data_IF_344176821762
#
_entry.id   IF_344176821762
#
_cell.length_a   1.000
_cell.length_b   1.000
_cell.length_c   1.000
_cell.angle_alpha   90.00
_cell.angle_beta   90.00
_cell.angle_gamma   90.00
#
_symmetry.space_group_name_H-M   'P 1'
#
loop_
_entity.id
_entity.type
_entity.pdbx_description
1 polymer ?
#
# COMPACT_ATOMS: atom_id res chain seq x y z
N UNK A 1 -67.33 -34.25 25.03
CA UNK A 1 -67.31 -33.40 26.13
C UNK A 1 -67.06 -31.90 25.97
N UNK A 2 -67.71 -31.05 26.03
CA UNK A 2 -68.06 -29.62 26.09
C UNK A 2 -67.32 -28.72 27.04
N UNK A 3 -67.83 -27.85 27.18
CA UNK A 3 -67.30 -26.92 27.30
C UNK A 3 -66.32 -25.47 27.82
N UNK A 4 -66.21 -24.14 27.74
CA UNK A 4 -66.42 -23.11 28.41
C UNK A 4 -65.97 -21.64 27.71
N UNK A 5 -65.47 -20.89 27.11
CA UNK A 5 -66.39 -19.67 27.73
C UNK A 5 -65.50 -18.81 27.53
N UNK A 6 -65.36 -17.16 27.30
CA UNK A 6 -66.78 -16.34 27.05
C UNK A 6 -66.25 -15.23 26.67
N UNK A 7 -66.78 -14.42 25.89
CA UNK A 7 -67.49 -12.86 25.89
C UNK A 7 -66.76 -11.83 26.06
N UNK A 8 -66.72 -10.04 25.83
CA UNK A 8 -67.78 -9.84 24.16
C UNK A 8 -67.40 -8.60 24.52
N UNK A 9 -67.42 -7.55 23.24
CA UNK A 9 -68.08 -6.43 23.22
C UNK A 9 -67.63 -4.99 23.88
N UNK A 10 -67.56 -3.63 22.72
CA UNK A 10 -67.84 -2.34 23.28
C UNK A 10 -66.78 -1.51 22.56
N UNK A 11 -66.96 -1.16 21.38
CA UNK A 11 -67.93 0.35 20.64
C UNK A 11 -66.98 1.34 20.63
N UNK A 12 -67.17 2.13 20.06
CA UNK A 12 -67.40 3.49 19.20
C UNK A 12 -65.93 3.94 19.09
N UNK A 13 -65.12 5.61 18.59
CA UNK A 13 -65.94 5.71 17.62
C UNK A 13 -64.71 6.44 16.66
N UNK A 14 -64.84 6.42 14.65
CA UNK A 14 -65.10 8.08 14.06
C UNK A 14 -63.63 8.87 14.58
N UNK A 15 -63.11 9.05 13.60
CA UNK A 15 -62.84 10.15 12.70
C UNK A 15 -61.18 10.30 11.53
N UNK A 16 -61.47 10.54 10.40
CA UNK A 16 -60.49 10.38 9.34
C UNK A 16 -59.64 11.98 9.52
N UNK A 17 -58.63 11.61 9.07
CA UNK A 17 -58.01 13.13 8.77
C UNK A 17 -56.68 12.41 7.62
N UNK A 18 -56.77 12.88 6.33
CA UNK A 18 -55.33 12.82 5.69
C UNK A 18 -54.95 14.33 5.33
N UNK A 19 -53.64 14.38 6.08
CA UNK A 19 -52.51 15.32 6.02
C UNK A 19 -51.98 15.01 4.95
N UNK A 20 -52.06 15.41 3.46
CA UNK A 20 -50.81 15.55 2.64
C UNK A 20 -50.02 16.55 2.41
N UNK A 21 -49.08 16.56 3.82
CA UNK A 21 -47.77 17.35 3.27
C UNK A 21 -47.21 17.47 1.87
N UNK A 22 -47.08 18.34 0.78
CA UNK A 22 -45.96 18.56 -0.21
C UNK A 22 -44.99 19.10 0.39
N UNK A 23 -44.14 18.53 0.33
CA UNK A 23 -42.44 18.66 0.74
C UNK A 23 -41.54 19.74 -0.95
N UNK A 24 -42.05 21.19 -0.57
CA UNK A 24 -41.37 21.33 -1.91
C UNK A 24 -39.93 21.56 -1.72
N UNK A 25 -39.25 20.61 -2.27
CA UNK A 25 -37.32 20.52 -2.47
C UNK A 25 -37.21 22.21 -2.57
N UNK A 26 -36.45 22.89 -2.20
CA UNK A 26 -35.88 23.51 -2.44
C UNK A 26 -34.56 23.39 -3.35
N UNK A 27 -34.44 23.89 -4.03
CA UNK A 27 -33.24 23.09 -4.73
C UNK A 27 -32.21 24.53 -5.01
N UNK A 28 -32.07 24.90 -3.93
CA UNK A 28 -30.76 25.66 -4.23
C UNK A 28 -29.80 25.17 -5.13
N UNK A 29 -29.36 25.80 -6.13
CA UNK A 29 -28.13 25.69 -6.98
C UNK A 29 -27.11 26.45 -6.11
N UNK A 30 -26.30 26.37 -5.25
CA UNK A 30 -25.28 26.61 -4.79
C UNK A 30 -24.45 26.19 -5.81
N UNK A 31 -23.77 27.30 -6.77
CA UNK A 31 -22.25 27.37 -7.54
C UNK A 31 -21.25 27.04 -6.74
N UNK A 32 -20.98 25.77 -6.68
CA UNK A 32 -19.30 25.91 -6.26
C UNK A 32 -18.27 26.55 -6.63
N UNK A 33 -18.10 27.41 -6.43
CA UNK A 33 -16.90 28.61 -6.95
C UNK A 33 -15.95 27.38 -6.38
N UNK A 34 -15.29 27.57 -7.69
CA UNK A 34 -13.76 26.43 -7.95
C UNK A 34 -12.76 27.74 -7.20
N UNK A 35 -12.69 27.63 -6.10
CA UNK A 35 -10.90 28.10 -5.47
C UNK A 35 -9.97 27.98 -6.71
N UNK A 36 -9.32 29.41 -7.27
CA UNK A 36 -8.08 28.76 -8.11
C UNK A 36 -6.78 28.13 -7.47
N UNK A 37 -6.79 27.24 -8.33
CA UNK A 37 -5.57 26.64 -8.04
C UNK A 37 -4.54 27.93 -7.89
N UNK A 38 -3.35 28.08 -6.98
CA UNK A 38 -1.85 28.44 -7.30
C UNK A 38 -1.76 28.63 -8.24
N UNK A 39 -1.27 29.24 -9.56
CA UNK A 39 -0.45 29.09 -10.44
C UNK A 39 0.93 28.13 -10.39
N UNK A 40 1.17 27.09 -11.11
CA UNK A 40 2.32 26.74 -10.98
C UNK A 40 3.36 27.48 -10.84
N UNK A 41 3.99 27.80 -9.44
CA UNK A 41 5.57 28.33 -9.39
C UNK A 41 6.55 27.84 -10.17
N UNK A 42 7.61 28.27 -10.35
CA UNK A 42 8.63 28.09 -11.01
C UNK A 42 9.50 27.19 -10.65
N UNK A 43 9.54 25.76 -10.98
CA UNK A 43 10.31 24.95 -10.32
C UNK A 43 11.07 24.68 -9.86
N UNK A 44 11.22 24.33 -8.16
CA UNK A 44 12.31 24.48 -7.32
C UNK A 44 13.07 23.02 -7.35
N UNK A 45 14.57 23.09 -7.48
CA UNK A 45 15.13 22.37 -8.17
C UNK A 45 15.32 21.44 -6.57
N UNK A 46 14.31 20.88 -6.23
CA UNK A 46 14.49 20.01 -5.21
C UNK A 46 14.56 18.60 -5.16
N UNK A 47 16.04 19.00 -5.41
CA UNK A 47 16.29 17.68 -5.86
C UNK A 47 17.15 16.87 -4.46
N UNK A 48 16.27 15.90 -3.49
CA UNK A 48 16.80 14.70 -2.53
C UNK A 48 18.18 14.29 -2.46
N UNK A 49 19.27 15.32 -2.70
CA UNK A 49 20.57 14.90 -3.39
C UNK A 49 21.21 15.09 -1.92
N UNK A 50 20.82 15.58 -1.55
CA UNK A 50 21.48 15.99 0.45
C UNK A 50 20.24 15.87 1.11
N UNK A 51 20.09 15.06 2.42
CA UNK A 51 19.41 14.82 3.37
C UNK A 51 19.75 15.19 4.45
N UNK A 52 18.78 15.52 5.49
CA UNK A 52 19.18 14.87 7.03
C UNK A 52 17.69 14.12 7.15
N UNK A 53 18.34 13.12 8.55
CA UNK A 53 17.51 12.21 9.23
C UNK A 53 17.51 12.09 10.32
N UNK A 54 16.33 12.32 11.23
CA UNK A 54 15.87 12.35 12.33
C UNK A 54 16.73 10.90 13.16
N UNK A 55 17.46 11.31 14.09
CA UNK A 55 17.27 9.74 15.05
C UNK A 55 16.00 8.93 15.26
N UNK A 56 15.51 7.59 15.60
CA UNK A 56 14.51 6.98 15.48
C UNK A 56 13.98 7.44 16.85
N UNK A 57 12.73 7.80 16.73
CA UNK A 57 11.35 7.50 17.36
C UNK A 57 10.81 6.70 17.18
N UNK A 58 10.20 6.28 18.60
CA UNK A 58 9.19 4.48 18.53
C UNK A 58 7.74 5.04 18.59
N UNK A 59 7.31 4.71 17.76
CA UNK A 59 5.88 5.02 17.34
C UNK A 59 4.44 4.21 17.91
N UNK A 60 4.82 2.91 17.91
CA UNK A 60 4.38 1.34 18.48
C UNK A 60 5.76 0.42 19.23
N UNK A 61 5.38 0.29 20.67
CA UNK A 61 6.32 -0.51 21.13
C UNK A 61 5.57 -1.62 21.34
N UNK A 62 6.44 -3.11 21.49
CA UNK A 62 5.14 -4.32 22.17
C UNK A 62 4.80 -4.41 23.03
N UNK A 63 4.82 -3.51 23.76
CA UNK A 63 3.93 -3.41 25.42
C UNK A 63 3.06 -2.33 24.80
N UNK A 64 2.86 -1.84 24.42
CA UNK A 64 1.87 -0.69 23.79
C UNK A 64 0.85 -1.67 22.72
N UNK A 65 1.27 -2.44 21.84
CA UNK A 65 0.99 -3.09 20.76
C UNK A 65 0.07 -3.96 21.72
N UNK A 66 0.61 -5.03 23.03
CA UNK A 66 -0.44 -5.91 23.58
C UNK A 66 -1.27 -5.14 24.53
N UNK A 67 -1.44 -3.93 24.94
CA UNK A 67 -2.16 -3.03 25.68
C UNK A 67 -3.57 -2.99 24.54
N UNK A 68 -3.21 -2.72 23.16
CA UNK A 68 -4.30 -3.30 21.79
C UNK A 68 -4.82 -4.14 21.52
N UNK A 69 -4.40 -5.41 22.69
CA UNK A 69 -4.78 -6.55 21.67
C UNK A 69 -3.82 -6.96 20.96
N UNK A 70 -3.17 -6.21 20.27
CA UNK A 70 -2.95 -6.69 18.83
C UNK A 70 -1.93 -7.89 19.19
N UNK A 71 -2.03 -9.57 18.49
CA UNK A 71 -0.69 -10.18 18.86
C UNK A 71 0.39 -10.79 17.92
N UNK A 72 0.09 -9.17 16.48
CA UNK A 72 1.15 -9.33 15.33
C UNK A 72 1.78 -8.36 15.50
N UNK A 73 2.60 -8.22 14.32
CA UNK A 73 2.97 -7.08 13.92
C UNK A 73 2.73 -6.69 12.27
N UNK A 74 2.93 -5.61 11.95
CA UNK A 74 2.70 -5.44 10.30
C UNK A 74 3.98 -6.43 9.65
N UNK A 75 3.63 -6.70 8.71
CA UNK A 75 4.50 -8.06 8.04
C UNK A 75 4.61 -7.23 6.08
N UNK A 76 3.77 -5.97 6.31
CA UNK A 76 4.14 -5.04 4.27
C UNK A 76 4.06 -4.00 5.44
N UNK A 77 4.41 -3.01 4.59
CA UNK A 77 4.68 -1.36 4.14
C UNK A 77 2.85 -1.20 4.60
N UNK A 78 2.62 -0.62 5.58
CA UNK A 78 1.10 0.04 5.76
C UNK A 78 0.86 0.95 4.34
N UNK A 79 -0.28 1.16 3.71
CA UNK A 79 -1.06 1.66 3.35
C UNK A 79 -1.64 3.27 4.42
N UNK A 80 -1.21 3.96 4.35
CA UNK A 80 -1.73 5.36 5.04
C UNK A 80 -2.47 6.17 4.50
N UNK A 81 -4.09 6.15 5.10
CA UNK A 81 -5.13 7.27 4.85
C UNK A 81 -5.06 8.39 5.94
N UNK A 82 -5.21 9.96 5.56
CA UNK A 82 -5.53 10.48 6.52
C UNK A 82 -7.57 10.40 6.96
N UNK A 83 -7.85 10.80 7.62
CA UNK A 83 -9.19 11.16 7.71
C UNK A 83 -9.92 12.44 8.10
N UNK A 84 -10.65 13.08 8.28
CA UNK A 84 -11.31 14.31 8.30
C UNK A 84 -11.33 14.86 9.96
N UNK A 85 -11.14 14.04 10.87
CA UNK A 85 -10.94 14.71 11.94
C UNK A 85 -9.39 14.69 12.42
N UNK A 86 -8.67 14.43 11.32
CA UNK A 86 -7.39 14.85 11.35
C UNK A 86 -6.31 13.80 11.52
N UNK A 87 -7.01 12.22 12.37
CA UNK A 87 -6.52 10.93 12.56
C UNK A 87 -6.12 10.63 11.49
N UNK A 88 -5.55 9.16 11.65
CA UNK A 88 -4.63 8.54 10.49
C UNK A 88 -4.98 6.70 10.11
N UNK A 89 -5.57 5.86 9.31
CA UNK A 89 -5.82 4.74 9.15
C UNK A 89 -4.39 4.33 8.55
N UNK A 90 -3.94 2.74 9.42
CA UNK A 90 -2.57 2.45 8.92
C UNK A 90 -3.49 0.99 8.13
N UNK A 91 -2.90 0.89 7.19
CA UNK A 91 -4.02 -0.66 6.82
C UNK A 91 -2.79 -1.63 6.18
N UNK A 92 -2.11 -2.52 6.58
CA UNK A 92 -1.26 -3.88 6.64
C UNK A 92 -1.44 -5.14 7.12
N UNK A 93 -0.70 -5.70 6.47
CA UNK A 93 -0.87 -7.36 6.82
C UNK A 93 -0.24 -7.65 7.90
N UNK A 94 -1.68 -8.48 8.58
CA UNK A 94 -0.71 -9.09 9.84
C UNK A 94 0.41 -9.97 9.39
N UNK A 95 1.40 -10.17 10.41
CA UNK A 95 2.29 -10.53 9.97
C UNK A 95 2.46 -12.15 11.12
N UNK A 96 3.77 -13.08 11.08
CA UNK A 96 3.26 -13.75 12.15
C UNK A 96 3.70 -13.59 13.62
N UNK A 97 2.79 -13.89 14.20
CA UNK A 97 2.91 -13.56 15.88
C UNK A 97 2.77 -15.25 16.68
N UNK A 98 2.40 -14.90 17.96
CA UNK A 98 1.49 -16.00 19.02
C UNK A 98 0.98 -16.81 18.85
N UNK A 99 0.04 -17.08 17.34
CA UNK A 99 -0.29 -18.17 16.82
C UNK A 99 -0.83 -18.13 15.30
N UNK A 100 -1.19 -19.52 14.58
CA UNK A 100 -1.70 -19.59 13.62
C UNK A 100 -1.53 -18.66 12.53
N UNK A 101 -1.10 -18.62 11.19
CA UNK A 101 -0.92 -17.25 10.24
C UNK A 101 -2.43 -17.47 10.03
N UNK A 102 -3.52 -16.47 10.33
CA UNK A 102 -4.82 -15.76 9.38
C UNK A 102 -3.78 -14.93 8.77
N UNK A 103 -4.30 -14.84 7.88
CA UNK A 103 -4.11 -13.71 6.70
C UNK A 103 -5.11 -12.66 6.59
N UNK A 104 -4.25 -12.07 7.87
CA UNK A 104 -5.33 -10.50 7.66
C UNK A 104 -5.13 -9.35 7.61
N UNK A 105 -5.52 -8.14 7.04
CA UNK A 105 -5.33 -6.93 7.14
C UNK A 105 -5.38 -6.65 8.52
N UNK A 106 -5.06 -5.77 9.37
CA UNK A 106 -5.08 -5.11 10.59
C UNK A 106 -4.79 -3.46 10.01
N UNK A 107 -5.73 -3.00 10.45
CA UNK A 107 -6.14 -1.54 10.38
C UNK A 107 -6.19 -1.08 12.11
N UNK A 108 -5.28 -0.28 11.87
CA UNK A 108 -4.93 0.27 12.98
C UNK A 108 -5.63 2.11 12.76
N UNK A 109 -6.06 2.75 13.84
CA UNK A 109 -6.12 4.08 14.32
C UNK A 109 -4.95 4.75 15.19
N UNK A 110 -4.37 5.97 14.58
CA UNK A 110 -3.77 6.90 14.39
C UNK A 110 -3.30 7.79 14.99
N UNK A 111 -2.34 8.87 15.23
CA UNK A 111 -1.81 9.63 14.67
C UNK A 111 -0.23 9.88 14.17
N UNK A 112 -0.11 10.74 13.43
CA UNK A 112 2.02 10.21 12.95
C UNK A 112 2.43 10.06 14.10
N UNK A 113 2.02 10.19 15.53
CA UNK A 113 3.22 10.24 16.41
C UNK A 113 3.03 8.84 17.19
N UNK A 114 2.06 8.55 17.14
CA UNK A 114 1.35 7.30 17.66
C UNK A 114 0.93 6.58 16.81
N UNK A 115 0.73 5.71 16.03
CA UNK A 115 -0.10 4.85 14.75
C UNK A 115 -0.97 3.68 14.99
N UNK A 116 -0.83 3.82 16.40
CA UNK A 116 -2.24 2.42 16.87
C UNK A 116 -2.80 3.39 18.56
N UNK A 117 -3.77 3.77 18.70
CA UNK A 117 -4.79 3.53 19.85
C UNK A 117 -5.83 2.63 20.03
N UNK A 118 -6.36 2.17 18.27
CA UNK A 118 -7.25 1.56 18.13
C UNK A 118 -6.77 0.27 17.04
N UNK A 119 -7.04 -0.68 17.28
CA UNK A 119 -6.84 -1.92 16.18
C UNK A 119 -7.93 -2.41 15.98
N UNK A 120 -8.38 -3.11 14.35
CA UNK A 120 -9.36 -4.31 14.05
C UNK A 120 -8.85 -4.55 13.25
N UNK A 121 -9.39 -6.31 12.95
CA UNK A 121 -8.38 -6.92 11.29
C UNK A 121 -9.55 -7.39 10.52
N UNK A 122 -9.36 -7.54 9.42
CA UNK A 122 -10.15 -7.80 8.48
C UNK A 122 -9.42 -8.96 7.60
N UNK A 123 -10.13 -9.90 6.55
CA UNK A 123 -9.60 -11.00 5.79
C UNK A 123 -9.91 -9.68 4.02
N UNK A 124 -9.00 -9.80 3.40
CA UNK A 124 -8.91 -9.49 1.86
C UNK A 124 -10.32 -10.44 1.25
N UNK A 125 -11.41 -9.54 0.81
CA UNK A 125 -12.31 -10.53 0.06
C UNK A 125 -12.18 -10.78 -1.49
N UNK A 126 -13.01 -11.60 -1.70
CA UNK A 126 -13.05 -12.58 -3.10
C UNK A 126 -11.27 -13.03 -3.81
N UNK A 127 -10.42 -13.33 -2.90
CA UNK A 127 -9.16 -14.07 -3.02
C UNK A 127 -9.99 -15.12 -3.16
N UNK A 128 -8.80 -16.05 -4.64
CA UNK A 128 -9.29 -17.24 -5.15
C UNK A 128 -8.74 -18.25 -3.67
N UNK A 129 -9.99 -19.15 -3.42
CA UNK A 129 -9.69 -19.52 -2.11
C UNK A 129 -8.90 -21.24 -2.41
N UNK A 130 -7.70 -21.13 -1.63
CA UNK A 130 -6.66 -22.37 -1.78
C UNK A 130 -5.77 -22.08 -2.87
N UNK A 131 -5.64 -21.05 -3.72
CA UNK A 131 -4.53 -20.66 -4.88
C UNK A 131 -3.72 -19.97 -4.20
N UNK A 132 -4.03 -18.98 -2.87
CA UNK A 132 -2.32 -18.52 -2.21
C UNK A 132 -2.57 -18.58 -0.76
N UNK A 133 -1.03 -19.05 -0.05
CA UNK A 133 -0.72 -19.77 1.39
C UNK A 133 -0.41 -17.78 1.60
N UNK A 134 -0.21 -16.70 1.50
CA UNK A 134 -0.18 -15.45 1.46
C UNK A 134 -1.00 -14.26 1.09
N UNK A 135 -1.41 -13.67 1.79
CA UNK A 135 -2.23 -12.36 1.55
C UNK A 135 -1.88 -11.03 1.80
N UNK A 136 -1.04 -10.23 1.15
CA UNK A 136 -0.27 -9.10 1.95
C UNK A 136 -1.27 -8.11 1.64
N UNK A 137 -1.42 -7.05 2.23
CA UNK A 137 -1.84 -5.82 1.62
C UNK A 137 -0.37 -4.70 2.28
N UNK A 138 -0.83 -3.73 1.01
CA UNK A 138 0.08 -2.89 0.72
C UNK A 138 -0.22 -1.25 1.22
N UNK A 139 0.86 -0.52 0.60
CA UNK A 139 0.59 0.40 -0.11
C UNK A 139 -1.04 1.57 -0.70
N UNK A 140 -1.89 2.33 -0.11
CA UNK A 140 -3.22 2.77 -0.88
C UNK A 140 -2.73 4.07 -1.57
N UNK A 141 -3.54 4.13 -3.03
CA UNK A 141 -3.84 5.21 -3.92
C UNK A 141 -5.25 6.05 -3.47
N UNK A 142 -5.22 7.46 -3.17
CA UNK A 142 -6.88 8.23 -3.11
C UNK A 142 -7.15 8.64 -3.98
N UNK A 143 -7.68 8.48 -5.19
CA UNK A 143 -8.32 8.88 -6.29
C UNK A 143 -9.09 10.73 -5.62
N UNK A 144 -8.47 11.61 -6.05
CA UNK A 144 -8.91 13.13 -5.45
C UNK A 144 -10.11 13.24 -6.34
N UNK A 145 -10.17 12.72 -7.72
CA UNK A 145 -11.67 12.87 -7.76
C UNK A 145 -12.99 12.59 -7.76
N UNK A 146 -12.62 11.35 -7.60
CA UNK A 146 -14.23 10.48 -7.00
C UNK A 146 -14.12 10.04 -5.61
N UNK A 147 -12.52 9.95 -4.91
CA UNK A 147 -12.47 9.41 -3.32
C UNK A 147 -12.14 8.43 -3.18
N UNK A 148 -12.21 7.44 -4.16
CA UNK A 148 -11.90 5.94 -4.29
C UNK A 148 -10.56 5.70 -3.70
N UNK A 149 -10.62 4.46 -2.93
CA UNK A 149 -9.05 4.20 -2.76
C UNK A 149 -8.77 2.80 -3.43
N UNK A 150 -7.24 2.81 -3.98
CA UNK A 150 -6.82 1.24 -4.43
C UNK A 150 -6.01 0.84 -3.25
N UNK A 151 -5.41 -0.25 -3.20
CA UNK A 151 -4.54 -1.00 -2.39
C UNK A 151 -3.95 -1.95 -3.16
N UNK A 152 -2.39 -2.05 -3.02
CA UNK A 152 -1.79 -3.17 -3.56
C UNK A 152 -2.12 -4.33 -2.94
N UNK A 153 -2.01 -5.52 -3.36
CA UNK A 153 -2.07 -6.53 -2.71
C UNK A 153 -0.70 -7.47 -2.64
N UNK A 154 0.26 -7.94 -2.28
CA UNK A 154 1.04 -9.04 -2.38
C UNK A 154 0.55 -10.44 -2.39
N UNK A 155 0.62 -11.38 -3.21
CA UNK A 155 0.04 -12.74 -3.13
C UNK A 155 1.32 -13.75 -3.56
N UNK A 156 1.42 -14.32 -2.37
CA UNK A 156 2.22 -15.67 -2.67
C UNK A 156 1.59 -17.26 -2.56
N UNK A 157 2.07 -17.64 -3.42
CA UNK A 157 1.93 -18.98 -3.85
C UNK A 157 3.37 -20.15 -3.56
N UNK A 158 3.37 -21.44 -2.84
CA UNK A 158 4.38 -22.45 -2.89
C UNK A 158 4.46 -22.82 -3.72
N UNK A 159 5.77 -22.94 -4.39
CA UNK A 159 6.45 -23.36 -6.06
C UNK A 159 6.45 -25.11 -5.47
N UNK A 160 5.61 -25.99 -5.77
CA UNK A 160 6.00 -27.45 -5.59
C UNK A 160 7.25 -28.23 -5.83
N UNK A 161 7.27 -29.29 -5.32
CA UNK A 161 8.59 -30.15 -5.02
C UNK A 161 10.14 -29.55 -4.34
N UNK A 162 9.80 -28.83 -3.59
CA UNK A 162 10.83 -27.87 -3.57
C UNK A 162 11.31 -28.11 -1.47
N UNK A 163 11.82 -28.47 -1.26
CA UNK A 163 11.75 -28.80 1.07
C UNK A 163 12.32 -27.41 1.30
N UNK A 164 13.07 -26.51 0.29
CA UNK A 164 13.22 -25.33 1.32
C UNK A 164 11.85 -24.42 0.79
N UNK A 165 10.90 -24.44 0.95
CA UNK A 165 9.55 -23.81 0.42
C UNK A 165 9.62 -22.55 -0.39
N UNK A 166 10.61 -22.31 -1.32
CA UNK A 166 10.17 -21.36 -2.41
C UNK A 166 8.75 -21.16 -2.83
N UNK A 167 8.75 -19.91 -2.93
CA UNK A 167 7.41 -19.04 -3.58
C UNK A 167 7.28 -18.21 -4.48
N UNK A 168 6.36 -18.10 -5.00
CA UNK A 168 6.03 -17.28 -6.73
C UNK A 168 5.19 -15.89 -5.97
N UNK A 169 5.52 -14.83 -6.78
CA UNK A 169 4.69 -13.60 -6.06
C UNK A 169 4.11 -13.10 -7.56
N UNK A 170 2.81 -12.84 -7.15
CA UNK A 170 2.01 -11.79 -8.01
C UNK A 170 1.29 -10.60 -7.09
N UNK A 171 1.62 -9.20 -7.78
CA UNK A 171 0.84 -8.54 -7.51
C UNK A 171 -0.38 -8.31 -7.94
N UNK A 172 -2.12 -8.04 -6.80
CA UNK A 172 -2.96 -7.45 -6.55
C UNK A 172 -3.46 -6.23 -7.09
N UNK A 173 -4.41 -5.78 -7.18
CA UNK A 173 -5.14 -4.66 -6.79
C UNK A 173 -6.44 -4.95 -6.11
N UNK A 174 -6.53 -3.89 -5.57
CA UNK A 174 -7.66 -4.02 -4.42
C UNK A 174 -8.28 -2.46 -3.87
N UNK A 175 -9.65 -2.98 -3.81
CA UNK A 175 -10.54 -1.27 -3.66
C UNK A 175 -10.89 -1.69 -2.27
N UNK A 176 -10.74 -0.28 -1.42
CA UNK A 176 -10.95 -0.46 -0.23
C UNK A 176 -12.17 0.44 0.28
N UNK A 177 -12.84 -0.29 1.40
CA UNK A 177 -14.29 0.01 1.30
C UNK A 177 -14.02 1.57 2.08
N UNK A 178 -14.09 2.73 2.15
CA UNK A 178 -14.16 4.00 2.84
C UNK A 178 -14.85 3.82 4.47
N UNK A 179 -15.88 3.28 4.56
CA UNK A 179 -16.37 2.94 5.57
C UNK A 179 -16.02 1.79 6.70
N UNK A 180 -15.94 0.80 6.26
CA UNK A 180 -14.98 -0.55 6.81
C UNK A 180 -13.80 -0.59 6.98
N UNK A 181 -13.19 0.39 5.65
CA UNK A 181 -11.80 -0.22 5.81
C UNK A 181 -11.50 -1.73 4.80
N UNK A 182 -12.12 -2.31 4.36
CA UNK A 182 -12.10 -3.64 4.39
C UNK A 182 -11.64 -3.94 2.88
N UNK A 183 -10.64 -4.58 2.44
CA UNK A 183 -10.46 -4.55 1.01
C UNK A 183 -10.62 -5.63 0.74
N UNK A 184 -11.21 -5.50 -0.97
CA UNK A 184 -11.89 -6.43 -2.05
C UNK A 184 -10.81 -6.53 -3.12
N UNK A 185 -10.28 -7.69 -3.53
CA UNK A 185 -9.45 -8.03 -4.32
C UNK A 185 -9.98 -7.62 -5.83
N UNK A 186 -9.27 -7.20 -6.69
CA UNK A 186 -10.10 -6.61 -8.02
C UNK A 186 -9.41 -7.68 -9.07
N UNK A 187 -8.08 -8.39 -8.88
CA UNK A 187 -7.47 -9.52 -9.63
C UNK A 187 -5.76 -8.92 -9.52
N UNK A 188 -5.03 -9.74 -10.26
CA UNK A 188 -3.54 -9.59 -10.71
C UNK A 188 -3.22 -8.46 -11.69
N UNK A 189 -2.38 -7.66 -11.51
CA UNK A 189 -2.09 -6.63 -12.41
C UNK A 189 -0.28 -7.02 -12.55
N UNK A 190 0.08 -7.52 -11.98
CA UNK A 190 1.51 -7.73 -12.30
C UNK A 190 1.95 -8.87 -11.83
N UNK A 191 2.55 -9.51 -13.08
CA UNK A 191 3.47 -10.96 -12.82
C UNK A 191 5.07 -11.28 -13.26
N UNK A 192 5.63 -11.69 -12.86
CA UNK A 192 7.30 -11.89 -13.05
C UNK A 192 7.00 -12.38 -14.25
N UNK A 193 8.66 -11.65 -15.46
CA UNK A 193 8.81 -12.14 -16.50
C UNK A 193 9.25 -13.56 -16.70
N UNK A 194 9.91 -14.16 -15.19
CA UNK A 194 10.11 -15.61 -14.74
C UNK A 194 9.08 -16.32 -15.24
N UNK A 195 8.38 -17.22 -15.67
CA UNK A 195 7.19 -17.74 -15.44
C UNK A 195 7.76 -18.99 -13.83
N UNK A 196 6.05 -18.94 -13.56
CA UNK A 196 5.76 -19.84 -12.40
C UNK A 196 6.79 -21.16 -12.90
N UNK A 197 6.67 -21.61 -13.71
CA UNK A 197 7.28 -22.77 -14.13
C UNK A 197 8.34 -23.18 -14.52
N UNK A 198 10.11 -21.48 -14.89
CA UNK A 198 10.54 -21.49 -15.06
C UNK A 198 11.33 -21.40 -13.27
N UNK A 199 10.51 -20.37 -12.54
CA UNK A 199 10.76 -20.30 -11.08
C UNK A 199 10.67 -21.80 -10.38
N UNK A 200 10.16 -22.97 -10.52
CA UNK A 200 9.61 -24.13 -10.18
C UNK A 200 10.73 -25.18 -9.96
N UNK A 201 11.46 -25.08 -11.79
CA UNK A 201 12.46 -25.48 -12.26
C UNK A 201 13.78 -25.10 -11.33
N UNK A 202 14.04 -24.03 -11.12
CA UNK A 202 15.17 -23.28 -10.61
C UNK A 202 15.17 -23.55 -9.23
N UNK A 203 13.86 -24.25 -8.31
CA UNK A 203 13.47 -23.96 -7.08
C UNK A 203 14.06 -22.60 -6.33
N UNK A 204 13.93 -21.50 -7.12
CA UNK A 204 14.07 -20.61 -6.88
C UNK A 204 12.41 -19.64 -6.45
N UNK A 205 12.67 -18.59 -5.35
CA UNK A 205 11.58 -17.58 -4.99
C UNK A 205 11.87 -16.40 -5.70
N UNK A 206 10.64 -16.47 -6.55
CA UNK A 206 10.20 -14.73 -7.45
C UNK A 206 9.67 -14.27 -6.24
N UNK A 207 9.88 -13.23 -5.55
CA UNK A 207 9.71 -12.68 -4.66
C UNK A 207 9.45 -10.88 -5.02
N UNK A 208 8.56 -10.13 -5.94
CA UNK A 208 7.92 -8.72 -6.45
C UNK A 208 8.69 -7.89 -5.46
N UNK A 209 8.39 -8.60 -4.44
CA UNK A 209 8.28 -7.56 -2.93
C UNK A 209 6.92 -6.55 -2.54
N UNK A 210 6.32 -6.33 -1.97
CA UNK A 210 5.25 -4.95 -1.23
C UNK A 210 5.44 -3.95 -2.37
N UNK A 211 4.39 -3.71 -3.46
CA UNK A 211 4.62 -3.19 -4.52
C UNK A 211 4.45 -1.72 -3.71
N UNK A 212 5.07 -0.65 -4.57
CA UNK A 212 4.32 1.01 -3.94
C UNK A 212 3.00 1.07 -5.09
N UNK A 213 2.32 2.70 -5.05
CA UNK A 213 1.38 3.30 -5.56
C UNK A 213 1.52 4.43 -5.72
N UNK A 214 1.50 5.25 -7.13
CA UNK A 214 1.62 6.60 -6.82
C UNK A 214 1.14 7.13 -8.39
N UNK A 215 0.47 8.58 -8.24
CA UNK A 215 -0.10 8.84 -9.12
C UNK A 215 0.58 10.18 -9.38
N UNK A 216 2.22 10.26 -9.98
CA UNK A 216 3.03 11.92 -10.20
C UNK A 216 1.62 13.07 -10.70
N UNK A 217 0.66 12.67 -11.31
CA UNK A 217 -0.32 14.11 -11.82
C UNK A 217 -0.05 13.88 -13.53
N UNK A 218 0.65 13.00 -13.68
CA UNK A 218 0.91 13.16 -15.70
C UNK A 218 -0.40 11.76 -16.17
N UNK A 219 -1.85 12.06 -15.49
CA UNK A 219 -2.34 10.83 -16.15
C UNK A 219 -2.31 9.44 -15.82
N UNK A 220 -1.51 9.32 -15.27
CA UNK A 220 -0.85 7.69 -15.09
C UNK A 220 -0.74 7.07 -13.38
N UNK A 221 -0.98 5.99 -13.31
CA UNK A 221 -0.32 5.25 -11.84
C UNK A 221 0.55 4.51 -12.09
N UNK A 222 1.30 4.69 -11.35
CA UNK A 222 2.74 4.06 -11.32
C UNK A 222 2.44 2.89 -9.75
N UNK A 223 3.26 1.19 -10.62
CA UNK A 223 3.42 0.93 -9.10
C UNK A 223 4.87 0.25 -9.35
N UNK A 224 5.83 0.15 -8.61
CA UNK A 224 7.50 0.23 -8.39
C UNK A 224 7.48 -1.44 -7.61
N UNK A 225 8.14 -2.12 -8.26
CA UNK A 225 8.52 -3.73 -7.53
C UNK A 225 9.73 -4.12 -8.21
N UNK A 226 10.52 -5.41 -7.52
CA UNK A 226 11.47 -5.60 -8.04
C UNK A 226 11.04 -6.83 -9.25
N UNK A 227 11.19 -7.05 -9.99
CA UNK A 227 11.03 -8.13 -11.35
C UNK A 227 12.07 -9.25 -11.23
N UNK A 228 11.49 -10.22 -11.85
CA UNK A 228 12.70 -11.53 -12.12
C UNK A 228 12.44 -11.84 -13.90
N UNK A 229 13.51 -12.39 -14.24
CA UNK A 229 13.66 -12.67 -15.63
C UNK A 229 14.27 -14.03 -15.38
N UNK A 230 14.46 -14.99 -16.95
CA UNK A 230 15.78 -15.78 -17.08
C UNK A 230 16.74 -15.29 -18.12
N UNK A 231 17.97 -15.34 -17.41
CA UNK A 231 19.41 -15.23 -18.78
C UNK A 231 19.21 -16.01 -20.05
N UNK A 232 19.84 -16.48 -20.99
CA UNK A 232 20.48 -16.72 -21.84
C UNK A 232 20.21 -18.25 -21.32
N UNK A 233 20.87 -18.83 -20.63
CA UNK A 233 21.12 -19.79 -19.81
C UNK A 233 20.27 -20.60 -18.80
N UNK A 234 19.03 -19.88 -19.10
CA UNK A 234 17.68 -20.40 -18.14
C UNK A 234 17.87 -19.95 -16.69
N UNK A 235 18.85 -18.81 -16.12
CA UNK A 235 19.06 -18.76 -14.84
C UNK A 235 18.18 -17.69 -14.12
N UNK A 236 17.77 -17.73 -12.99
CA UNK A 236 17.28 -16.17 -12.53
C UNK A 236 17.72 -15.14 -12.84
N UNK A 237 17.84 -13.76 -12.81
CA UNK A 237 18.06 -12.56 -12.84
C UNK A 237 17.27 -11.94 -12.07
N UNK A 238 17.14 -11.17 -11.30
CA UNK A 238 16.45 -9.69 -10.78
C UNK A 238 17.02 -8.31 -10.81
N UNK A 239 15.58 -7.74 -10.97
CA UNK A 239 16.07 -6.24 -11.54
C UNK A 239 16.87 -5.64 -10.02
N UNK A 240 16.73 -4.27 -9.67
CA UNK A 240 16.79 -3.63 -9.20
C UNK A 240 15.84 -2.97 -8.60
N UNK A 241 15.33 -2.23 -9.60
CA UNK A 241 13.57 -1.83 -9.99
C UNK A 241 12.94 -1.96 -11.05
N UNK A 242 11.58 -1.85 -11.04
CA UNK A 242 11.30 -2.39 -11.73
C UNK A 242 9.99 -1.29 -12.28
N UNK A 243 9.42 -1.20 -12.89
CA UNK A 243 7.88 -0.67 -13.01
C UNK A 243 7.18 -0.75 -13.87
N UNK A 244 5.42 -1.10 -13.49
CA UNK A 244 4.58 -0.89 -14.23
C UNK A 244 3.36 0.07 -14.15
N UNK A 245 2.81 0.85 -15.15
CA UNK A 245 1.84 1.71 -14.74
C UNK A 245 0.72 1.50 -16.12
N UNK A 246 -0.54 2.02 -15.32
CA UNK A 246 -1.49 2.26 -16.09
C UNK A 246 -2.60 3.34 -15.93
N UNK A 247 -3.23 3.84 -16.70
CA UNK A 247 -4.13 5.44 -17.00
C UNK A 247 -4.60 5.41 -15.60
N UNK A 248 -4.55 6.40 -15.09
CA UNK A 248 -5.56 6.47 -13.77
C UNK A 248 -7.11 6.31 -13.89
N UNK A 249 -7.98 7.05 -14.77
CA UNK A 249 -9.40 7.34 -15.01
C UNK A 249 -9.49 5.20 -15.20
N UNK A 250 -8.84 5.31 -15.95
CA UNK A 250 -8.98 3.32 -16.33
C UNK A 250 -9.11 2.38 -15.50
N UNK A 251 -7.66 2.40 -14.44
CA UNK A 251 -8.04 1.67 -13.34
C UNK A 251 -8.99 2.57 -12.35
N UNK A 252 -9.37 3.65 -12.00
CA UNK A 252 -10.60 4.06 -11.18
C UNK A 252 -11.75 2.91 -12.16
N UNK A 253 -11.79 3.45 -13.06
CA UNK A 253 -13.44 2.93 -13.87
C UNK A 253 -13.06 1.26 -13.56
N UNK A 254 -12.23 0.54 -13.88
CA UNK A 254 -12.07 -0.62 -13.73
C UNK A 254 -12.50 -0.82 -12.02
N UNK A 255 -12.16 -0.67 -11.29
CA UNK A 255 -12.18 -0.64 -9.80
C UNK A 255 -13.50 -0.36 -9.55
N UNK A 256 -13.97 0.74 -9.50
CA UNK A 256 -15.22 0.71 -9.64
C UNK A 256 -16.29 -0.41 -10.14
N UNK A 257 -16.45 -0.82 -11.35
CA UNK A 257 -16.44 -2.07 -11.76
C UNK A 257 -16.40 -3.40 -11.15
N UNK A 258 -15.35 -3.41 -10.06
CA UNK A 258 -15.26 -4.35 -9.33
C UNK A 258 -14.29 -5.56 -10.13
N UNK A 259 -13.52 -4.75 -11.08
CA UNK A 259 -12.28 -5.32 -11.87
C UNK A 259 -11.28 -4.53 -11.60
N UNK A 260 -10.29 -4.95 -12.61
CA UNK A 260 -8.70 -4.35 -13.10
C UNK A 260 -8.51 -3.97 -14.67
N UNK A 261 -7.32 -3.31 -14.87
CA UNK A 261 -7.66 -2.61 -16.02
C UNK A 261 -5.95 -3.40 -16.39
N UNK A 262 -5.64 -3.29 -18.25
CA UNK A 262 -4.31 -4.14 -17.85
C UNK A 262 -3.37 -3.25 -17.70
N UNK A 263 -2.23 -3.46 -17.52
CA UNK A 263 -0.96 -2.76 -16.83
C UNK A 263 0.29 -3.05 -17.80
N UNK A 264 0.93 -2.05 -17.99
CA UNK A 264 2.48 -1.92 -18.74
C UNK A 264 3.19 -1.73 -18.38
N UNK A 265 4.38 -2.82 -18.34
CA UNK A 265 5.82 -2.32 -18.32
C UNK A 265 6.41 -1.89 -18.63
N UNK A 266 7.44 -0.82 -17.76
CA UNK A 266 8.68 -0.09 -18.75
C UNK A 266 9.96 -1.19 -19.27
N UNK A 267 10.05 -1.22 -20.56
CA UNK A 267 10.79 -1.98 -21.11
C UNK A 267 11.77 -1.47 -22.05
N UNK A 268 12.82 -1.09 -22.14
CA UNK A 268 13.97 -0.59 -23.29
C UNK A 268 13.48 0.90 -24.14
N UNK A 269 12.78 1.93 -22.67
CA UNK A 269 12.27 3.04 -22.86
C UNK A 269 10.82 3.50 -23.60
N UNK A 270 10.21 2.26 -23.19
CA UNK A 270 8.70 2.27 -23.83
C UNK A 270 8.35 1.64 -23.09
N UNK A 271 6.76 1.73 -23.05
CA UNK A 271 5.71 1.68 -22.01
C UNK A 271 4.94 0.36 -22.68
N UNK A 272 5.70 -0.88 -23.40
CA UNK A 272 5.19 -1.49 -24.26
C UNK A 272 4.99 -3.00 -23.95
N UNK A 273 4.99 -3.51 -22.69
CA UNK A 273 5.10 -4.78 -22.16
C UNK A 273 3.54 -4.96 -21.03
N UNK A 274 3.60 -5.81 -20.70
CA UNK A 274 2.12 -6.14 -20.74
C UNK A 274 2.89 -6.22 -18.92
N UNK A 275 1.86 -6.52 -17.97
CA UNK A 275 1.92 -6.49 -16.86
C UNK A 275 2.35 -7.92 -16.06
N UNK A 276 1.26 -8.80 -16.62
CA UNK A 276 1.38 -10.09 -16.58
C UNK A 276 2.59 -11.01 -17.12
N UNK A 277 3.28 -11.46 -16.96
CA UNK A 277 4.32 -12.33 -17.58
C UNK A 277 5.63 -10.98 -18.64
N UNK A 278 5.60 -10.22 -18.52
CA UNK A 278 6.12 -9.61 -19.95
C UNK A 278 7.21 -8.80 -18.59
N UNK A 279 8.33 -8.48 -19.99
CA UNK A 279 9.72 -8.39 -19.58
C UNK A 279 9.63 -7.00 -18.86
N UNK A 280 10.71 -6.76 -18.22
CA UNK A 280 10.72 -5.59 -17.39
C UNK A 280 12.47 -4.81 -17.66
N UNK A 281 12.79 -3.58 -17.38
CA UNK A 281 14.15 -2.55 -17.58
C UNK A 281 14.18 -2.68 -16.54
N UNK A 282 15.60 -3.06 -15.59
CA UNK A 282 15.82 -2.74 -14.68
C UNK A 282 16.24 -0.53 -14.41
N UNK A 283 15.21 -0.18 -13.89
CA UNK A 283 15.41 1.60 -13.46
C UNK A 283 16.88 1.83 -12.67
N UNK A 284 17.12 0.75 -12.26
CA UNK A 284 18.41 1.33 -11.29
C UNK A 284 19.87 0.20 -11.53
N UNK A 285 20.37 0.34 -12.92
CA UNK A 285 21.20 -0.88 -12.71
C UNK A 285 22.75 -0.67 -12.37
N UNK A 286 22.76 -1.38 -11.60
CA UNK A 286 24.10 -1.43 -10.92
C UNK A 286 24.16 -0.72 -9.61
N UNK A 287 22.74 -0.88 -9.44
CA UNK A 287 22.43 -0.23 -7.65
C UNK A 287 22.01 -1.32 -7.04
N UNK A 288 22.49 -1.15 -5.70
CA UNK A 288 21.56 -2.23 -4.99
C UNK A 288 20.17 -3.00 -4.89
N UNK A 289 19.64 -3.47 -4.84
CA UNK A 289 18.49 -4.50 -5.43
C UNK A 289 17.15 -3.32 -3.98
N UNK A 290 16.35 -3.15 -4.57
CA UNK A 290 14.78 -2.54 -3.65
C UNK A 290 14.46 -3.81 -3.17
N UNK A 291 14.72 -3.63 -1.92
CA UNK A 291 13.49 -4.83 -1.40
C UNK A 291 12.46 -4.23 -0.59
N UNK A 292 10.93 -4.59 -1.25
CA UNK A 292 10.04 -3.54 -0.64
C UNK A 292 9.86 -2.06 -0.74
N UNK A 293 10.13 -1.37 -1.97
CA UNK A 293 10.07 -0.19 -2.26
C UNK A 293 9.06 0.42 -1.95
N UNK A 294 8.80 1.44 -1.15
CA UNK A 294 8.02 2.50 -0.83
C UNK A 294 8.26 3.89 -1.66
N UNK A 295 7.42 3.99 -2.57
CA UNK A 295 7.29 5.37 -3.86
C UNK A 295 6.27 6.52 -3.10
N UNK A 296 6.53 7.67 -3.33
CA UNK A 296 5.38 8.66 -3.15
C UNK A 296 6.00 9.85 -3.69
N UNK A 297 5.35 10.82 -4.67
CA UNK A 297 4.61 11.88 -5.28
C UNK A 297 5.14 13.10 -4.17
N UNK A 298 6.26 13.98 -4.49
CA UNK A 298 6.68 14.83 -3.78
C UNK A 298 6.26 16.07 -4.47
N UNK A 299 4.88 16.58 -4.51
CA UNK A 299 4.79 17.44 -5.32
C UNK A 299 5.76 18.84 -5.34
N UNK A 300 6.11 19.36 -4.53
CA UNK A 300 6.80 20.69 -3.63
C UNK A 300 8.60 20.01 -5.36
N UNK A 301 8.49 18.65 -4.87
CA UNK A 301 9.95 18.76 -6.22
C UNK A 301 9.48 18.14 -7.27
N UNK A 302 8.34 17.86 -8.01
CA UNK A 302 8.02 16.90 -8.75
C UNK A 302 8.57 16.22 -9.48
N UNK A 303 8.87 14.89 -8.24
CA UNK A 303 9.23 13.77 -8.28
C UNK A 303 8.95 12.61 -6.85
N UNK A 304 8.96 11.09 -8.02
CA UNK A 304 8.89 10.48 -7.42
C UNK A 304 9.82 10.32 -6.05
N UNK A 305 9.93 9.95 -4.90
CA UNK A 305 10.92 9.64 -3.91
C UNK A 305 10.46 7.95 -3.56
N UNK A 306 11.61 7.26 -3.78
CA UNK A 306 11.61 5.84 -3.51
C UNK A 306 12.52 5.56 -1.97
N UNK A 307 11.87 5.47 -1.42
CA UNK A 307 12.78 4.33 -0.06
C UNK A 307 12.74 2.69 0.35
N UNK A 308 13.50 2.41 0.14
CA UNK A 308 14.01 0.75 -0.01
C UNK A 308 15.03 0.62 1.40
N UNK A 309 15.02 -0.48 1.74
CA UNK A 309 15.85 -1.29 2.13
C UNK A 309 16.41 -1.69 1.46
N UNK A 310 18.43 -1.75 1.39
CA UNK A 310 18.97 -2.24 -0.08
C UNK A 310 19.91 -3.65 0.95
N UNK A 311 19.66 -4.23 1.99
CA UNK A 311 20.26 -4.51 2.88
C UNK A 311 19.08 -4.59 4.21
N UNK A 312 19.28 -5.67 5.29
CA UNK A 312 18.33 -5.87 6.51
C UNK A 312 19.04 -4.48 7.41
N UNK A 313 20.01 -3.95 7.22
CA UNK A 313 20.71 -2.91 8.15
C UNK A 313 20.81 -1.56 7.21
N UNK A 314 20.36 -1.56 6.31
CA UNK A 314 20.44 -0.32 5.51
C UNK A 314 19.32 0.08 4.79
N UNK A 315 18.64 1.46 4.75
CA UNK A 315 17.81 1.77 3.96
C UNK A 315 18.09 2.85 3.21
N UNK A 316 17.66 3.23 1.91
CA UNK A 316 18.41 4.44 1.25
C UNK A 316 17.14 5.23 0.70
N UNK A 317 17.33 5.99 -0.05
CA UNK A 317 16.07 6.96 -0.92
C UNK A 317 17.03 7.15 -2.19
N UNK A 318 16.14 7.15 -3.14
CA UNK A 318 16.27 7.62 -4.38
C UNK A 318 15.15 8.58 -5.40
N UNK A 319 14.92 9.42 -5.95
CA UNK A 319 14.21 9.70 -6.89
C UNK A 319 14.22 10.13 -8.33
N UNK A 320 13.23 10.38 -8.65
CA UNK A 320 13.00 10.83 -10.19
C UNK A 320 13.81 11.62 -10.67
N UNK A 321 14.66 11.54 -11.88
CA UNK A 321 15.21 13.09 -12.94
C UNK A 321 14.68 13.17 -13.99
N UNK A 322 15.24 14.16 -14.81
CA UNK A 322 14.86 14.40 -16.24
C UNK A 322 15.35 13.07 -17.10
N UNK A 323 16.34 12.10 -16.45
CA UNK A 323 17.02 11.10 -17.12
C UNK A 323 16.87 9.38 -16.16
N UNK A 324 15.71 9.99 -15.38
CA UNK A 324 15.77 8.31 -14.98
C UNK A 324 15.36 8.60 -13.50
N UNK A 325 16.27 7.41 -12.73
CA UNK A 325 16.69 7.96 -11.53
C UNK A 325 18.00 8.32 -11.12
N UNK A 326 17.82 8.88 -9.33
CA UNK A 326 19.14 9.32 -8.99
C UNK A 326 19.37 8.52 -9.03
N UNK A 327 21.12 7.72 -8.42
CA UNK A 327 21.57 7.45 -7.55
C UNK A 327 21.13 7.36 -6.08
N UNK A 328 21.02 6.02 -5.54
CA UNK A 328 20.68 5.96 -4.36
C UNK A 328 21.77 6.48 -2.78
N UNK A 329 20.70 7.31 -2.34
CA UNK A 329 21.28 7.90 -1.11
C UNK A 329 21.38 7.17 0.04
N UNK A 330 22.07 6.68 1.02
CA UNK A 330 21.58 5.80 2.11
C UNK A 330 21.13 7.18 3.34
N UNK A 331 19.94 6.77 3.68
CA UNK A 331 19.37 7.50 4.75
C UNK A 331 20.01 7.15 6.16
N UNK A 332 20.34 5.83 6.29
CA UNK A 332 20.91 5.33 7.48
C UNK A 332 21.36 4.09 7.67
N UNK A 333 22.25 3.43 8.37
CA UNK A 333 22.67 2.12 8.93
C UNK A 333 22.27 1.67 10.24
N UNK A 334 21.12 0.82 10.87
CA UNK A 334 21.46 0.47 11.88
C UNK A 334 22.18 -1.03 11.83
N UNK A 335 23.82 -1.34 12.55
CA UNK A 335 24.28 -2.23 12.51
C UNK A 335 23.55 -3.38 13.52
N UNK A 336 23.26 -4.57 13.23
CA UNK A 336 22.85 -5.33 14.10
C UNK A 336 21.56 -5.69 14.19
N UNK A 337 20.90 -5.04 13.24
CA UNK A 337 19.37 -4.90 13.43
C UNK A 337 18.67 -4.86 12.00
N UNK A 338 17.49 -5.07 12.15
CA UNK A 338 16.93 -5.39 10.86
C UNK A 338 15.90 -4.41 10.70
N UNK A 339 16.08 -3.37 9.42
CA UNK A 339 14.62 -2.74 9.58
C UNK A 339 13.97 -3.30 8.40
N UNK A 340 12.60 -3.55 7.91
CA UNK A 340 11.87 -3.54 6.87
C UNK A 340 10.71 -3.22 7.24
N UNK A 341 9.46 -2.91 5.73
CA UNK A 341 8.63 -2.36 5.47
C UNK A 341 8.63 -0.54 5.42
N UNK A 342 9.73 0.05 5.01
CA UNK A 342 9.66 1.64 5.24
C UNK A 342 8.49 2.06 4.72
N UNK A 343 7.95 2.82 4.84
CA UNK A 343 6.68 4.00 4.44
C UNK A 343 7.04 5.13 4.20
N UNK A 344 6.97 5.96 3.34
CA UNK A 344 7.13 7.19 3.06
C UNK A 344 5.62 7.87 3.45
N UNK A 345 5.83 8.76 4.68
CA UNK A 345 4.06 9.38 4.79
C UNK A 345 4.64 10.83 5.26
N UNK A 346 3.60 11.79 4.12
CA UNK A 346 3.53 12.82 4.69
C UNK A 346 2.61 13.73 5.66
N UNK A 347 2.69 14.55 6.19
CA UNK A 347 1.64 15.56 6.91
C UNK A 347 0.83 16.28 6.42
N UNK A 348 1.30 16.15 4.91
CA UNK A 348 -0.34 17.11 4.22
C UNK A 348 -1.89 16.23 4.19
N UNK A 349 -2.71 16.73 3.70
CA UNK A 349 -3.87 16.34 3.52
C UNK A 349 -3.97 15.13 2.88
N UNK A 350 -3.03 14.70 2.00
CA UNK A 350 -2.70 13.42 1.66
C UNK A 350 -1.28 12.79 1.52
N UNK A 351 -1.12 11.81 2.59
CA UNK A 351 -0.23 11.26 3.42
C UNK A 351 0.90 10.77 2.18
N UNK A 352 0.43 10.35 1.02
CA UNK A 352 1.07 10.06 -0.19
C UNK A 352 1.60 10.82 -1.01
N UNK A 353 1.32 12.02 -1.01
CA UNK A 353 1.68 13.88 -1.04
C UNK A 353 3.30 14.16 -0.48
N UNK A 354 4.07 13.44 0.10
CA UNK A 354 5.22 14.03 1.07
C UNK A 354 5.58 15.53 0.34
N UNK A 355 5.87 16.43 1.62
CA UNK A 355 6.99 17.82 1.01
C UNK A 355 8.37 17.60 1.40
N UNK A 356 8.88 18.43 1.68
CA UNK A 356 10.36 18.46 1.43
C UNK A 356 10.32 17.99 2.99
N UNK A 357 10.09 17.57 3.53
CA UNK A 357 10.11 17.23 5.23
C UNK A 357 9.27 15.98 5.40
N UNK A 358 9.62 14.59 5.87
CA UNK A 358 8.40 13.67 5.26
C UNK A 358 8.73 12.77 6.77
N UNK A 359 7.94 11.57 7.30
CA UNK A 359 8.21 10.92 8.00
C UNK A 359 8.56 9.50 7.05
N UNK A 360 9.67 8.95 7.62
CA UNK A 360 9.51 7.24 7.44
C UNK A 360 9.62 6.40 8.36
N UNK A 361 8.27 5.66 7.96
CA UNK A 361 7.81 4.27 9.22
C UNK A 361 8.62 3.05 8.99
N UNK A 362 9.03 2.67 9.54
CA UNK A 362 9.55 1.25 9.36
C UNK A 362 9.43 0.19 10.84
N UNK A 363 9.45 -0.79 10.79
CA UNK A 363 9.45 -1.88 11.28
C UNK A 363 10.91 -2.45 11.85
N UNK A 364 11.54 -2.71 12.84
CA UNK A 364 13.04 -2.88 13.29
C UNK A 364 13.07 -4.17 14.24
N UNK A 365 13.23 -5.08 13.77
CA UNK A 365 14.11 -6.33 15.34
C UNK A 365 15.55 -5.83 15.76
N UNK A 366 15.77 -6.26 16.60
CA UNK A 366 16.78 -5.87 17.58
C UNK A 366 18.16 -6.67 17.63
N UNK A 367 17.90 -7.70 16.91
CA UNK A 367 18.75 -8.67 15.59
C UNK A 367 18.98 -8.81 14.47
N UNK A 368 20.19 -8.34 13.19
CA UNK A 368 19.61 -8.66 11.96
C UNK A 368 19.65 -10.34 11.44
N UNK A 369 19.83 -10.85 12.45
CA UNK A 369 20.36 -12.63 11.87
C UNK A 369 19.02 -13.26 12.51
N UNK A 370 18.17 -12.44 13.21
CA UNK A 370 17.06 -13.01 13.72
C UNK A 370 15.75 -12.03 13.04
N UNK A 371 14.34 -12.81 12.94
CA UNK A 371 13.17 -12.15 12.94
C UNK A 371 12.21 -11.99 14.04
N UNK A 372 12.88 -12.07 15.45
CA UNK A 372 12.43 -12.37 16.86
C UNK A 372 11.02 -11.02 16.62
N UNK A 373 10.11 -11.30 16.09
CA UNK A 373 8.69 -10.98 16.60
C UNK A 373 8.71 -10.25 17.99
N UNK A 374 9.31 -10.44 18.82
CA UNK A 374 9.11 -10.30 20.44
C UNK A 374 9.51 -9.18 20.78
N UNK A 375 10.96 -8.88 19.73
CA UNK A 375 11.42 -7.86 20.00
C UNK A 375 11.54 -6.85 19.23
N UNK A 376 10.60 -6.78 18.29
CA UNK A 376 10.05 -5.55 17.14
C UNK A 376 9.47 -4.41 17.84
N UNK A 377 9.74 -3.51 16.84
CA UNK A 377 9.47 -2.29 17.13
C UNK A 377 9.01 -1.10 16.28
N UNK A 378 8.15 -0.91 16.12
CA UNK A 378 7.58 0.46 14.86
C UNK A 378 8.50 1.87 15.24
N UNK A 379 9.44 2.23 14.26
CA UNK A 379 9.80 2.83 14.57
C UNK A 379 9.59 4.29 13.31
N UNK A 380 9.71 5.61 13.47
CA UNK A 380 9.36 6.93 12.40
C UNK A 380 11.08 7.41 12.89
N UNK A 381 11.65 7.88 11.50
CA UNK A 381 12.60 8.51 11.54
C UNK A 381 11.60 10.00 10.51
N UNK A 382 12.31 11.43 10.53
CA UNK A 382 12.26 12.45 9.83
C UNK A 382 13.00 13.02 9.09
N UNK A 383 12.67 12.66 7.39
CA UNK A 383 13.74 13.03 6.67
C UNK A 383 13.25 14.49 6.10
N UNK A 384 14.57 15.14 5.74
CA UNK A 384 14.31 16.59 4.95
C UNK A 384 15.56 16.17 4.06
N UNK A 385 14.43 16.66 2.84
CA UNK A 385 15.26 17.01 1.41
C UNK A 385 16.29 18.37 1.63
N UNK A 386 17.25 18.80 1.29
CA UNK A 386 17.91 19.98 1.18
C UNK A 386 17.77 20.59 -0.90
N UNK A 387 17.87 21.81 -0.73
CA UNK A 387 17.93 21.70 -2.20
C UNK A 387 19.86 22.40 -2.37
N UNK A 388 20.39 21.97 -3.13
CA UNK A 388 21.41 22.38 -3.64
C UNK A 388 21.95 23.57 -4.58
#
# INVERSE_FOLDING_TARGET
MLPWAAHRLGSLMIVACAAALAITAVVSAGGVVAQPQPGPGAPVNDSCREVTVSPPTTVLSAQRRRQLGLTHWPDTQPGVLRLADGSYRFLASQGQGEGRNVQQQVITLGSLDATAHRASTSTVAGVPTGHYQYVGVGQVYRDPATGEVLQTIHLERLLPGHRAHPYYTEIGLGRVDPTTYRTTFLGVVVQSALSDTGATRAGFTVDLGTPSLVAPGDGYLYMYFGDFSADGAGRPRATSLAAARTPVTDAITAAQAGTVTPWQKYVDGSWSSPGNGGAATDLQPGQRANWEPSAAYSPSGRTTLLVAPVSREEIRLSHTTSSGWSRQVTLWSDRGKFDAYPVIVGDGLDPAQPGRTFYVYYLQWQDSRTRDWTTAVQLRRTVTCHST
#
